data_IF_413018460220
#
_entry.id   IF_413018460220
#
_cell.length_a   1.000
_cell.length_b   1.000
_cell.length_c   1.000
_cell.angle_alpha   90.00
_cell.angle_beta   90.00
_cell.angle_gamma   90.00
#
_symmetry.space_group_name_H-M   'P 1'
#
loop_
_entity.id
_entity.type
_entity.pdbx_description
1 polymer ?
#
# COMPACT_ATOMS: atom_id res chain seq x y z
N UNK A 1 -42.93 10.49 -45.66
CA UNK A 1 -42.23 11.24 -44.70
C UNK A 1 -41.93 10.51 -43.71
N UNK A 2 -40.63 10.61 -43.45
CA UNK A 2 -39.62 9.72 -42.67
C UNK A 2 -39.43 9.88 -40.98
N UNK A 3 -39.72 8.50 -40.48
CA UNK A 3 -40.36 8.12 -38.72
C UNK A 3 -38.77 8.02 -38.60
N UNK A 4 -37.68 7.95 -39.10
CA UNK A 4 -36.28 7.46 -38.60
C UNK A 4 -35.65 8.29 -37.53
N UNK A 5 -35.99 9.51 -37.09
CA UNK A 5 -35.31 10.32 -36.40
C UNK A 5 -35.56 10.27 -34.72
N UNK A 6 -36.73 9.68 -34.36
CA UNK A 6 -36.54 9.76 -32.76
C UNK A 6 -35.72 8.45 -32.39
N UNK A 7 -35.32 7.72 -33.04
CA UNK A 7 -34.21 6.43 -32.25
C UNK A 7 -32.95 7.36 -31.61
N UNK A 8 -32.05 8.18 -32.73
CA UNK A 8 -31.04 8.32 -33.02
C UNK A 8 -31.14 9.47 -31.84
N UNK A 9 -31.95 10.39 -31.66
CA UNK A 9 -31.86 11.22 -30.63
C UNK A 9 -31.73 10.69 -29.14
N UNK A 10 -32.69 10.06 -28.80
CA UNK A 10 -32.29 9.05 -27.75
C UNK A 10 -30.95 8.39 -27.57
N UNK A 11 -30.21 8.09 -28.39
CA UNK A 11 -28.84 7.58 -27.84
C UNK A 11 -28.41 8.25 -27.90
N UNK A 12 -27.73 9.62 -28.98
CA UNK A 12 -27.09 10.76 -28.46
C UNK A 12 -27.42 11.35 -27.21
N UNK A 13 -28.82 11.44 -26.76
CA UNK A 13 -28.76 11.74 -25.62
C UNK A 13 -28.54 11.53 -24.61
N UNK A 14 -28.70 9.93 -24.54
CA UNK A 14 -27.59 9.23 -23.57
C UNK A 14 -26.49 9.12 -23.53
N UNK A 15 -25.94 9.47 -24.40
CA UNK A 15 -24.58 9.60 -24.60
C UNK A 15 -23.67 10.34 -24.36
N UNK A 16 -24.69 11.52 -24.66
CA UNK A 16 -24.29 12.86 -23.98
C UNK A 16 -24.54 13.25 -22.75
N UNK A 17 -25.04 12.56 -21.99
CA UNK A 17 -25.87 12.88 -20.36
C UNK A 17 -24.95 12.04 -19.86
N UNK A 18 -24.34 10.55 -20.53
CA UNK A 18 -23.20 10.28 -19.77
C UNK A 18 -21.41 10.64 -19.71
N UNK A 19 -21.72 11.32 -20.77
CA UNK A 19 -20.27 11.68 -21.18
C UNK A 19 -19.88 12.89 -20.41
N UNK A 20 -21.20 14.12 -19.61
CA UNK A 20 -21.03 15.13 -19.23
C UNK A 20 -21.07 14.73 -17.84
N UNK A 21 -21.84 13.08 -17.53
CA UNK A 21 -21.52 12.99 -16.11
C UNK A 21 -19.94 12.53 -15.72
N UNK A 22 -19.76 11.83 -16.89
CA UNK A 22 -18.12 11.52 -16.38
C UNK A 22 -16.90 12.66 -16.75
N UNK A 23 -17.42 13.15 -17.14
CA UNK A 23 -16.61 15.02 -17.41
C UNK A 23 -16.32 15.81 -15.57
N UNK A 24 -17.61 15.87 -15.63
CA UNK A 24 -17.97 16.50 -14.34
C UNK A 24 -17.58 15.53 -12.71
N UNK A 25 -17.30 14.13 -13.13
CA UNK A 25 -17.02 12.96 -12.01
C UNK A 25 -15.07 13.34 -12.04
N UNK A 26 -14.83 13.69 -13.27
CA UNK A 26 -13.22 13.81 -14.11
C UNK A 26 -12.86 15.53 -13.30
N UNK A 27 -13.50 16.31 -13.62
CA UNK A 27 -13.29 17.66 -12.71
C UNK A 27 -13.59 17.74 -11.70
N UNK A 28 -14.40 17.25 -10.42
CA UNK A 28 -14.12 17.14 -9.37
C UNK A 28 -12.93 16.16 -8.62
N UNK A 29 -12.86 15.37 -9.12
CA UNK A 29 -11.53 14.52 -9.06
C UNK A 29 -10.51 15.15 -9.14
N UNK A 30 -10.02 15.81 -10.88
CA UNK A 30 -9.22 16.64 -10.45
C UNK A 30 -8.74 17.92 -9.93
N UNK A 31 -9.95 18.84 -9.04
CA UNK A 31 -10.32 19.44 -8.48
C UNK A 31 -9.69 19.10 -6.86
N UNK A 32 -10.12 17.98 -6.40
CA UNK A 32 -9.20 17.15 -4.75
C UNK A 32 -8.31 17.04 -5.05
N UNK A 33 -7.78 16.47 -6.42
CA UNK A 33 -6.06 15.99 -6.35
C UNK A 33 -5.22 17.16 -6.44
N UNK A 34 -5.51 18.26 -7.01
CA UNK A 34 -5.10 19.44 -6.94
C UNK A 34 -4.93 20.41 -5.78
N UNK A 35 -6.16 20.28 -4.89
CA UNK A 35 -6.08 21.07 -4.02
C UNK A 35 -5.27 19.98 -2.72
N UNK A 36 -5.34 18.64 -2.83
CA UNK A 36 -4.15 18.19 -2.18
C UNK A 36 -2.80 18.32 -2.52
N UNK A 37 -2.48 18.44 -3.65
CA UNK A 37 -0.92 18.55 -4.27
C UNK A 37 -0.54 19.90 -3.89
N UNK A 38 -1.35 20.94 -3.69
CA UNK A 38 -1.18 22.63 -2.95
C UNK A 38 -1.14 22.12 -1.69
N UNK A 39 -1.64 21.59 -0.90
CA UNK A 39 -1.44 20.93 0.75
C UNK A 39 0.09 20.53 0.47
N UNK A 40 0.24 19.45 -0.01
CA UNK A 40 1.54 18.53 0.49
C UNK A 40 2.29 19.18 -0.45
N UNK A 41 2.33 20.58 -1.08
CA UNK A 41 3.79 21.03 -1.50
C UNK A 41 3.60 21.97 -0.59
N UNK A 42 2.84 22.90 0.47
CA UNK A 42 3.13 23.84 1.14
C UNK A 42 3.80 22.80 2.55
N UNK A 43 2.89 22.06 2.61
CA UNK A 43 3.75 20.50 3.59
C UNK A 43 5.40 20.18 3.47
N UNK A 44 5.51 20.21 2.06
CA UNK A 44 6.62 19.93 1.51
C UNK A 44 8.30 21.26 1.97
N UNK A 45 7.32 22.68 1.39
CA UNK A 45 7.80 23.28 1.97
C UNK A 45 8.27 23.58 3.33
N UNK A 46 7.66 23.12 4.25
CA UNK A 46 7.81 23.62 5.24
C UNK A 46 8.83 22.36 5.67
N UNK A 47 8.75 21.36 5.58
CA UNK A 47 9.60 20.46 5.43
C UNK A 47 11.25 20.84 5.17
N UNK A 48 11.37 21.34 4.22
CA UNK A 48 12.30 21.72 3.56
C UNK A 48 13.58 21.27 3.94
N UNK A 49 13.95 22.15 4.88
CA UNK A 49 15.18 21.59 5.57
C UNK A 49 15.17 20.85 7.04
N UNK A 50 14.02 20.57 7.88
CA UNK A 50 14.20 19.78 8.93
C UNK A 50 12.77 19.27 8.80
N UNK A 51 12.73 17.35 9.04
CA UNK A 51 12.23 16.92 8.93
C UNK A 51 10.70 17.06 9.80
N UNK A 52 9.50 17.03 9.10
CA UNK A 52 8.22 17.51 9.77
C UNK A 52 7.70 16.17 10.26
N UNK A 53 7.15 16.48 11.73
CA UNK A 53 6.31 15.05 12.64
C UNK A 53 4.65 15.80 12.06
N UNK A 54 3.94 15.14 11.13
CA UNK A 54 2.68 15.34 11.67
C UNK A 54 2.39 13.67 12.17
N UNK A 55 1.81 13.76 13.96
CA UNK A 55 1.07 12.59 14.24
C UNK A 55 2.37 11.18 14.32
N UNK A 56 1.73 10.35 13.18
CA UNK A 56 2.45 9.36 13.21
C UNK A 56 3.64 9.17 11.73
N UNK A 57 2.89 9.93 10.84
CA UNK A 57 3.63 10.30 9.96
C UNK A 57 4.80 11.20 9.96
N UNK A 58 5.86 10.79 9.40
CA UNK A 58 7.00 11.70 9.20
C UNK A 58 7.60 12.50 8.10
N UNK A 59 7.57 13.14 7.51
CA UNK A 59 7.65 14.00 6.31
C UNK A 59 9.68 14.13 6.11
N UNK A 60 10.26 13.56 5.70
CA UNK A 60 11.77 13.60 5.48
C UNK A 60 12.12 14.56 4.40
N UNK A 61 13.01 15.82 4.68
CA UNK A 61 13.33 16.65 3.61
C UNK A 61 13.86 16.04 2.27
N UNK A 62 14.28 14.76 2.32
CA UNK A 62 14.29 14.66 0.82
C UNK A 62 13.41 14.13 0.26
N UNK A 63 12.28 13.20 0.85
CA UNK A 63 10.99 13.30 0.00
C UNK A 63 9.98 14.59 -0.02
N UNK A 64 10.34 15.55 0.78
CA UNK A 64 9.56 16.57 0.50
C UNK A 64 10.19 16.92 -0.91
N UNK A 65 11.53 17.57 -1.02
CA UNK A 65 12.30 17.25 -2.33
C UNK A 65 11.78 16.80 -3.24
N UNK A 66 11.65 15.49 -3.05
CA UNK A 66 11.47 15.00 -4.40
C UNK A 66 10.01 14.85 -4.92
N UNK A 67 9.24 14.99 -4.10
CA UNK A 67 7.97 15.54 -4.56
C UNK A 67 7.64 16.51 -5.34
N UNK A 68 8.22 17.74 -5.01
CA UNK A 68 8.22 19.03 -5.50
C UNK A 68 9.16 18.75 -6.67
N UNK A 69 10.40 18.31 -6.73
CA UNK A 69 10.93 17.71 -8.08
C UNK A 69 10.23 16.96 -9.24
N UNK A 70 9.83 15.71 -8.92
CA UNK A 70 8.37 15.19 -9.61
C UNK A 70 7.36 16.07 -10.16
N UNK A 71 6.41 16.47 -9.38
CA UNK A 71 5.87 17.78 -9.80
C UNK A 71 6.02 18.61 -10.80
N UNK A 72 7.24 19.44 -10.38
CA UNK A 72 7.55 20.27 -11.74
C UNK A 72 8.35 19.24 -12.91
N UNK A 73 8.72 18.22 -12.96
CA UNK A 73 9.21 17.58 -13.87
C UNK A 73 7.96 17.02 -14.85
N UNK A 74 6.62 16.80 -14.09
CA UNK A 74 5.19 16.29 -15.09
C UNK A 74 4.59 17.49 -15.35
N UNK A 75 4.79 18.86 -14.36
CA UNK A 75 4.30 20.04 -15.03
C UNK A 75 4.73 20.36 -16.54
N UNK A 76 6.41 20.18 -17.00
CA UNK A 76 7.31 20.46 -17.70
C UNK A 76 6.39 19.20 -18.93
N UNK A 77 6.73 17.95 -18.53
CA UNK A 77 6.61 16.45 -19.71
C UNK A 77 5.14 16.51 -19.57
N UNK A 78 4.41 16.47 -19.16
CA UNK A 78 2.82 16.86 -19.75
C UNK A 78 2.15 17.80 -20.53
N UNK A 79 2.64 19.39 -20.79
CA UNK A 79 2.30 20.08 -22.04
C UNK A 79 3.80 19.64 -22.74
N UNK A 80 4.43 19.17 -23.18
CA UNK A 80 5.26 19.03 -23.61
C UNK A 80 5.04 17.61 -24.84
N UNK A 81 4.68 16.93 -23.89
CA UNK A 81 3.79 15.52 -24.48
C UNK A 81 2.71 16.06 -25.42
N UNK A 82 1.52 17.22 -24.55
CA UNK A 82 0.58 17.32 -25.51
C UNK A 82 0.90 18.32 -27.14
N UNK A 83 1.68 18.99 -26.52
CA UNK A 83 1.98 19.98 -27.91
C UNK A 83 2.37 18.69 -28.85
N UNK A 84 3.49 17.85 -28.92
CA UNK A 84 4.28 17.08 -29.31
C UNK A 84 2.72 15.91 -30.33
N UNK A 85 1.87 15.57 -29.26
CA UNK A 85 0.80 14.95 -29.81
C UNK A 85 0.01 15.93 -30.78
N UNK A 86 -0.16 16.64 -30.33
CA UNK A 86 -0.70 18.26 -31.33
C UNK A 86 -0.55 18.24 -32.43
N UNK A 87 1.11 18.43 -32.53
CA UNK A 87 1.76 18.23 -33.85
C UNK A 87 1.54 17.16 -34.77
N UNK A 88 1.87 16.33 -34.11
CA UNK A 88 1.22 15.09 -35.01
C UNK A 88 -0.01 14.53 -35.39
N UNK A 89 -0.99 15.29 -34.80
CA UNK A 89 -2.10 14.76 -35.20
C UNK A 89 -3.17 16.26 -36.03
N UNK A 90 -1.97 17.18 -35.57
CA UNK A 90 -2.77 18.56 -36.67
C UNK A 90 -3.93 18.93 -35.77
N UNK A 91 -3.70 19.03 -34.55
CA UNK A 91 -4.92 19.65 -33.51
C UNK A 91 -4.71 20.91 -33.22
N UNK A 92 -5.31 21.91 -32.98
CA UNK A 92 -5.35 23.36 -32.48
C UNK A 92 -5.20 23.39 -30.85
N UNK A 93 -4.14 23.36 -30.00
CA UNK A 93 -4.40 23.65 -28.60
C UNK A 93 -5.06 25.47 -28.27
N UNK A 94 -6.28 25.21 -27.68
CA UNK A 94 -7.06 26.68 -27.25
C UNK A 94 -6.13 26.74 -25.74
N UNK A 95 -5.91 28.38 -25.99
CA UNK A 95 -4.35 29.22 -24.96
C UNK A 95 -5.28 28.97 -23.52
N UNK A 96 -6.70 28.60 -23.41
CA UNK A 96 -6.76 28.90 -22.12
C UNK A 96 -6.88 26.95 -21.65
N UNK A 97 -5.94 26.33 -22.18
CA UNK A 97 -5.57 25.06 -21.84
C UNK A 97 -4.77 24.94 -20.87
N UNK A 98 -3.93 25.80 -21.22
CA UNK A 98 -1.94 25.92 -21.12
C UNK A 98 -2.24 25.76 -19.30
N UNK A 99 -2.95 26.35 -18.70
CA UNK A 99 -2.77 26.43 -16.93
C UNK A 99 -3.17 24.90 -16.67
N UNK A 100 -4.25 24.66 -17.05
CA UNK A 100 -4.57 23.13 -16.71
C UNK A 100 -3.75 21.96 -17.13
N UNK A 101 -3.07 21.89 -18.35
CA UNK A 101 -2.02 21.09 -18.76
C UNK A 101 -0.72 21.10 -17.74
N UNK A 102 -0.60 22.35 -17.25
CA UNK A 102 0.93 22.53 -16.46
C UNK A 102 0.38 21.85 -14.94
N UNK A 103 -0.58 22.32 -14.78
CA UNK A 103 -1.44 22.12 -13.24
C UNK A 103 -1.86 20.66 -13.14
N UNK A 104 -1.91 20.12 -13.88
CA UNK A 104 -2.94 18.75 -14.21
C UNK A 104 -1.35 18.00 -14.08
N UNK A 105 -0.47 18.35 -14.87
CA UNK A 105 1.23 17.54 -15.10
C UNK A 105 1.37 17.98 -13.59
N UNK A 106 1.29 18.61 -12.84
CA UNK A 106 2.11 18.67 -11.61
C UNK A 106 1.45 17.46 -10.31
N UNK A 107 -0.19 17.59 -10.86
CA UNK A 107 -0.66 16.54 -9.94
C UNK A 107 -0.32 15.50 -10.32
N UNK A 108 -0.32 15.27 -11.53
CA UNK A 108 -0.01 13.85 -11.62
C UNK A 108 1.42 13.29 -11.64
N UNK A 109 2.50 14.31 -11.83
CA UNK A 109 3.56 14.14 -11.66
C UNK A 109 3.89 13.44 -9.92
N UNK A 110 3.43 14.65 -9.07
CA UNK A 110 3.57 14.77 -7.50
C UNK A 110 3.16 13.76 -6.63
N UNK A 111 1.51 14.04 -6.94
CA UNK A 111 0.29 12.87 -6.54
C UNK A 111 0.48 11.54 -6.83
N UNK A 112 0.12 11.42 -8.58
CA UNK A 112 0.08 10.04 -8.78
C UNK A 112 1.73 9.27 -8.59
N UNK A 113 2.07 10.28 -8.95
CA UNK A 113 3.52 8.71 -8.94
C UNK A 113 3.90 9.02 -7.61
N UNK A 114 3.66 9.22 -6.32
CA UNK A 114 3.27 9.03 -4.82
C UNK A 114 2.34 8.11 -4.77
N UNK A 115 0.78 7.95 -5.45
CA UNK A 115 0.15 7.01 -5.60
C UNK A 115 1.25 5.49 -5.82
N UNK A 116 1.40 5.53 -6.51
CA UNK A 116 2.13 4.35 -7.55
C UNK A 116 3.56 3.52 -6.92
N UNK A 117 4.30 4.79 -6.27
CA UNK A 117 5.82 3.97 -5.17
C UNK A 117 4.73 3.43 -3.72
N UNK A 118 3.58 4.13 -3.27
CA UNK A 118 3.07 3.45 -2.40
C UNK A 118 2.85 2.04 -2.42
N UNK A 119 1.93 1.81 -3.50
CA UNK A 119 1.28 1.11 -4.48
C UNK A 119 2.16 -0.19 -4.72
N UNK A 120 3.40 0.40 -4.72
CA UNK A 120 5.04 -0.84 -5.30
C UNK A 120 5.31 -1.02 -3.82
N UNK A 121 6.07 -0.30 -2.63
CA UNK A 121 6.56 -0.41 -1.48
C UNK A 121 5.33 -1.42 -0.92
N UNK A 122 4.14 -1.93 -0.90
CA UNK A 122 3.41 -2.54 -0.40
C UNK A 122 3.61 -4.12 -1.10
N UNK A 123 3.84 -3.71 -2.19
CA UNK A 123 3.96 -5.32 -2.76
C UNK A 123 5.50 -6.12 -2.54
N UNK A 124 6.54 -4.67 -2.22
CA UNK A 124 8.14 -5.59 -2.32
C UNK A 124 7.76 -5.66 -0.61
N UNK A 125 7.28 -5.53 0.13
CA UNK A 125 7.29 -5.48 1.33
C UNK A 125 6.15 -7.01 2.01
N UNK A 126 5.77 -7.49 1.12
CA UNK A 126 4.95 -8.97 0.82
C UNK A 126 5.92 -9.45 0.06
N UNK A 127 6.65 -9.66 -1.11
CA UNK A 127 7.80 -10.46 -1.36
C UNK A 127 8.82 -10.77 -0.72
N UNK A 128 9.52 -9.28 0.13
CA UNK A 128 10.71 -9.72 1.13
C UNK A 128 10.00 -10.56 2.27
N UNK A 129 8.75 -10.78 3.08
CA UNK A 129 8.69 -11.81 3.99
C UNK A 129 9.59 -12.91 4.41
N UNK A 130 10.38 -13.05 4.79
CA UNK A 130 11.10 -14.25 5.58
C UNK A 130 10.31 -15.72 5.00
N UNK A 131 11.03 -16.32 4.39
CA UNK A 131 10.35 -18.17 4.41
C UNK A 131 9.80 -18.48 5.85
N UNK A 132 8.84 -18.70 5.85
CA UNK A 132 7.58 -18.67 7.24
C UNK A 132 8.86 -19.80 7.75
N UNK A 133 9.79 -20.06 9.05
CA UNK A 133 10.73 -20.84 9.16
C UNK A 133 9.90 -21.99 9.17
N UNK A 134 10.61 -23.06 8.84
CA UNK A 134 9.93 -24.73 9.10
C UNK A 134 9.61 -25.07 10.05
N UNK A 135 8.39 -25.09 10.29
CA UNK A 135 7.91 -26.07 11.78
C UNK A 135 9.31 -27.18 12.08
N UNK A 136 10.01 -26.29 13.09
CA UNK A 136 11.28 -27.11 13.50
C UNK A 136 10.62 -28.28 14.13
N UNK A 137 10.67 -29.58 13.50
CA UNK A 137 10.50 -31.37 14.02
C UNK A 137 10.81 -30.87 15.37
N UNK A 138 10.55 -30.80 16.29
CA UNK A 138 11.13 -31.04 17.44
C UNK A 138 12.34 -32.02 17.30
N UNK A 139 13.23 -31.92 17.46
CA UNK A 139 13.99 -32.73 17.72
C UNK A 139 13.53 -34.23 18.38
N UNK A 140 13.73 -35.45 18.15
CA UNK A 140 13.44 -36.72 19.11
C UNK A 140 14.17 -36.34 20.35
N UNK A 141 13.35 -36.14 21.94
CA UNK A 141 14.39 -35.88 22.85
C UNK A 141 15.56 -36.85 23.07
N UNK A 142 16.57 -36.83 23.26
CA UNK A 142 18.04 -37.15 22.80
C UNK A 142 17.68 -38.42 23.91
N UNK A 143 18.04 -39.80 23.71
CA UNK A 143 17.83 -40.73 24.89
C UNK A 143 19.25 -40.54 26.09
N UNK A 144 18.52 -40.19 27.02
CA UNK A 144 20.05 -39.98 27.82
C UNK A 144 20.97 -41.77 28.27
N UNK A 145 21.81 -41.52 27.43
CA UNK A 145 22.79 -42.42 27.53
C UNK A 145 22.97 -42.47 29.25
N UNK A 146 22.25 -43.23 30.09
CA UNK A 146 22.86 -43.42 31.28
C UNK A 146 24.50 -44.01 31.27
N UNK A 147 25.12 -43.28 31.16
CA UNK A 147 26.68 -43.98 31.34
C UNK A 147 27.07 -42.88 32.81
N UNK A 148 27.27 -44.24 33.54
CA UNK A 148 28.05 -44.34 35.08
C UNK A 148 27.93 -43.39 35.34
N UNK A 149 26.77 -42.79 36.63
CA UNK A 149 27.45 -41.54 38.00
C UNK A 149 27.08 -42.51 39.10
N UNK A 150 27.95 -42.97 39.63
CA UNK A 150 27.59 -43.57 41.33
C UNK A 150 26.90 -42.89 41.92
N UNK A 151 25.97 -44.03 42.83
CA UNK A 151 24.99 -43.14 43.09
C UNK A 151 26.00 -42.61 44.95
N UNK A 152 25.35 -40.92 44.87
CA UNK A 152 25.84 -40.50 45.84
C UNK A 152 24.16 -41.04 47.20
N UNK A 153 24.83 -41.94 48.00
CA UNK A 153 24.53 -42.61 49.10
C UNK A 153 23.70 -41.42 50.32
N UNK A 154 22.57 -40.63 50.08
CA UNK A 154 22.16 -40.07 51.00
C UNK A 154 21.51 -41.11 51.81
N UNK A 155 21.69 -40.74 53.31
CA UNK A 155 21.26 -41.42 53.79
C UNK A 155 19.68 -41.11 54.94
N UNK A 156 18.37 -41.78 53.95
CA UNK A 156 17.03 -40.99 54.76
C UNK A 156 16.49 -42.43 54.30
N UNK A 157 15.27 -42.70 55.44
CA UNK A 157 14.25 -44.09 55.08
C UNK A 157 13.78 -44.09 53.69
N UNK A 158 14.07 -45.34 53.39
CA UNK A 158 13.74 -45.51 51.60
C UNK A 158 12.31 -45.98 52.10
N UNK A 159 11.58 -44.24 51.88
CA UNK A 159 10.13 -44.60 51.24
C UNK A 159 10.20 -45.45 49.60
N UNK A 160 9.66 -46.27 49.41
CA UNK A 160 9.88 -46.66 47.90
C UNK A 160 8.72 -45.59 47.30
N UNK A 161 9.53 -44.92 46.90
CA UNK A 161 8.39 -43.45 45.65
C UNK A 161 8.84 -44.61 44.48
N UNK A 162 6.85 -45.19 44.40
CA UNK A 162 6.55 -45.94 43.53
C UNK A 162 6.66 -44.56 42.14
N UNK A 163 7.35 -44.59 40.94
CA UNK A 163 6.67 -44.05 39.91
C UNK A 163 5.64 -43.19 40.12
N UNK A 164 5.33 -41.85 40.08
CA UNK A 164 4.82 -40.79 40.07
C UNK A 164 3.84 -41.23 38.89
N UNK A 165 2.61 -41.96 38.90
CA UNK A 165 1.41 -42.39 37.92
C UNK A 165 0.35 -41.18 38.53
N UNK A 166 -0.12 -40.62 37.10
CA UNK A 166 -1.24 -39.93 37.22
C UNK A 166 -2.44 -40.91 36.65
N UNK A 167 -3.21 -40.12 37.79
CA UNK A 167 -4.50 -41.06 37.35
C UNK A 167 -5.21 -41.07 36.41
N UNK A 168 -5.62 -42.45 35.71
CA UNK A 168 -6.32 -43.11 34.49
C UNK A 168 -7.97 -42.93 34.96
N UNK A 169 -8.47 -42.66 33.69
CA UNK A 169 -10.23 -42.80 33.76
C UNK A 169 -10.45 -44.08 34.00
N UNK A 170 -9.61 -44.63 34.37
CA UNK A 170 -10.02 -46.33 34.31
C UNK A 170 -10.07 -46.82 36.16
N UNK A 171 -8.92 -45.75 36.86
CA UNK A 171 -9.44 -45.62 38.04
C UNK A 171 -10.47 -45.28 39.10
N UNK A 172 -11.90 -45.14 38.17
CA UNK A 172 -12.74 -44.75 39.12
C UNK A 172 -13.83 -46.56 38.86
N UNK A 173 -13.34 -47.43 38.92
CA UNK A 173 -14.32 -48.67 38.80
C UNK A 173 -13.86 -49.41 40.18
N UNK A 174 -12.15 -49.18 40.56
CA UNK A 174 -11.69 -50.33 42.06
C UNK A 174 -12.39 -49.38 43.30
N UNK A 175 -12.78 -48.60 43.28
CA UNK A 175 -14.26 -48.48 44.60
C UNK A 175 -15.52 -49.26 44.24
N UNK A 176 -15.99 -50.16 43.44
CA UNK A 176 -16.69 -50.24 43.94
C UNK A 176 -17.53 -51.97 44.51
#
# INVERSE_FOLDING_TARGET
MSSNNSNDGGMAFAIALVGAGLAFIGIFLFAVLAFLAVIMTILALCAWMTPLKLGSITIEPHEARLFIYRGLAGAVLVPAFVVFSAILIGFRIDPNWWFYMVVGGYVLGSVGIAILEASSEDEDKAADAPPMPAPRALEPPARVRQEGREPVRMKGPARSAEPFRFASWDDEEEFK
#
